data_IF_100324946866
#
_entry.id   IF_100324946866
#
_cell.length_a   1.000
_cell.length_b   1.000
_cell.length_c   1.000
_cell.angle_alpha   90.00
_cell.angle_beta   90.00
_cell.angle_gamma   90.00
#
_symmetry.space_group_name_H-M   'P 1'
#
loop_
_entity.id
_entity.type
_entity.pdbx_description
1 polymer ?
#
# COMPACT_ATOMS: atom_id res chain seq x y z
N UNK A 1 26.00 20.68 33.55
CA UNK A 1 24.76 20.36 32.77
C UNK A 1 23.97 20.65 33.13
N UNK A 2 22.78 20.99 33.15
CA UNK A 2 21.90 21.49 33.70
C UNK A 2 20.94 20.43 34.41
N UNK A 3 20.41 20.36 35.24
CA UNK A 3 18.90 19.22 35.42
C UNK A 3 18.35 18.90 34.58
N UNK A 4 17.62 19.55 33.94
CA UNK A 4 16.25 19.92 33.00
C UNK A 4 16.46 19.68 31.68
N UNK A 5 17.89 19.82 31.25
CA UNK A 5 19.00 18.55 29.89
C UNK A 5 18.73 17.24 30.30
N UNK A 6 18.99 16.92 31.53
CA UNK A 6 18.98 15.80 32.38
C UNK A 6 17.91 14.75 31.70
N UNK A 7 16.74 15.75 32.21
CA UNK A 7 15.10 15.52 32.34
C UNK A 7 15.19 14.77 30.92
N UNK A 8 15.54 15.74 30.16
CA UNK A 8 14.52 15.78 28.67
C UNK A 8 15.37 14.66 27.70
N UNK A 9 16.86 14.41 27.72
CA UNK A 9 17.15 13.52 27.36
C UNK A 9 16.80 11.92 27.78
N UNK A 10 16.50 11.76 28.93
CA UNK A 10 15.85 10.64 29.25
C UNK A 10 14.26 10.70 28.60
N UNK A 11 13.52 11.77 29.24
CA UNK A 11 12.13 11.54 28.24
C UNK A 11 12.51 10.92 26.83
N UNK A 12 13.28 11.84 25.79
CA UNK A 12 13.46 11.57 24.88
C UNK A 12 14.05 10.29 24.47
N UNK A 13 15.12 9.77 25.47
CA UNK A 13 15.64 8.30 24.91
C UNK A 13 14.10 7.23 25.12
N UNK A 14 13.10 7.78 26.32
CA UNK A 14 11.90 6.87 27.00
C UNK A 14 11.23 6.30 25.66
N UNK A 15 10.89 7.94 25.22
CA UNK A 15 9.81 8.00 23.74
C UNK A 15 10.60 7.14 22.27
N UNK A 16 11.54 7.63 22.00
CA UNK A 16 12.47 6.36 21.29
C UNK A 16 12.68 4.86 21.45
N UNK A 17 12.58 4.65 22.86
CA UNK A 17 12.46 3.51 23.26
C UNK A 17 10.95 2.77 22.79
N UNK A 18 10.02 3.63 23.12
CA UNK A 18 8.61 3.21 23.67
C UNK A 18 7.94 2.77 21.76
N UNK A 19 8.54 3.93 20.81
CA UNK A 19 8.99 4.10 19.11
C UNK A 19 9.33 2.62 18.91
N UNK A 20 10.52 2.20 19.24
CA UNK A 20 11.18 1.39 19.01
C UNK A 20 10.22 -0.16 18.91
N UNK A 21 9.72 -0.25 20.40
CA UNK A 21 9.11 -1.07 20.95
C UNK A 21 7.40 -1.44 20.50
N UNK A 22 7.20 0.07 19.89
CA UNK A 22 5.80 -0.39 19.02
C UNK A 22 6.08 -0.78 17.60
N UNK A 23 7.44 -0.56 17.03
CA UNK A 23 8.11 -1.33 15.62
C UNK A 23 8.93 -2.35 15.95
N UNK A 24 9.41 -3.20 17.35
CA UNK A 24 8.71 -4.27 17.14
C UNK A 24 8.02 -5.27 17.27
N UNK A 25 8.32 -6.81 16.11
CA UNK A 25 7.06 -7.19 16.19
C UNK A 25 7.03 -8.40 17.29
N UNK A 26 5.42 -8.03 17.59
CA UNK A 26 5.34 -8.59 18.90
C UNK A 26 5.31 -10.00 18.88
N UNK A 27 5.54 -11.32 19.85
CA UNK A 27 5.37 -12.52 19.16
C UNK A 27 4.36 -12.88 18.15
N UNK A 28 4.67 -13.16 17.46
CA UNK A 28 3.90 -13.78 16.12
C UNK A 28 2.85 -13.98 16.55
N UNK A 29 1.23 -13.91 17.11
CA UNK A 29 -0.09 -13.84 17.45
C UNK A 29 -0.43 -14.72 16.47
N UNK A 30 -1.13 -15.81 16.74
CA UNK A 30 -1.66 -16.68 15.99
C UNK A 30 -2.59 -16.34 14.83
N UNK A 31 -2.50 -15.99 13.73
CA UNK A 31 -2.97 -15.45 12.77
C UNK A 31 -3.88 -16.36 12.45
N UNK A 32 -5.51 -16.13 12.22
CA UNK A 32 -6.34 -16.85 11.57
C UNK A 32 -6.46 -16.86 9.99
N UNK A 33 -6.53 -17.43 9.52
CA UNK A 33 -7.09 -17.68 7.90
C UNK A 33 -8.31 -16.50 7.78
N UNK A 34 -9.32 -16.63 8.82
CA UNK A 34 -10.39 -15.62 8.42
C UNK A 34 -9.94 -14.01 8.78
N UNK A 35 -8.58 -13.78 9.70
CA UNK A 35 -8.23 -12.67 10.16
C UNK A 35 -7.76 -12.14 8.45
N UNK A 36 -6.22 -13.16 7.46
CA UNK A 36 -6.18 -12.71 6.50
C UNK A 36 -7.67 -12.49 5.56
N UNK A 37 -8.96 -13.02 5.33
CA UNK A 37 -10.01 -12.96 4.57
C UNK A 37 -10.36 -11.64 4.60
N UNK A 38 -10.79 -11.28 6.27
CA UNK A 38 -11.09 -9.91 6.48
C UNK A 38 -10.61 -8.96 6.45
N UNK A 39 -9.05 -8.91 6.71
CA UNK A 39 -7.80 -7.61 6.10
C UNK A 39 -7.94 -7.68 4.64
N UNK A 40 -8.15 -9.09 3.84
CA UNK A 40 -8.20 -8.44 2.30
C UNK A 40 -9.51 -7.68 1.55
N UNK A 41 -10.44 -7.84 2.58
CA UNK A 41 -11.67 -7.56 2.48
C UNK A 41 -12.26 -5.87 3.14
N UNK A 42 -11.38 -5.57 3.37
CA UNK A 42 -10.99 -4.36 4.23
C UNK A 42 -11.85 -4.09 5.68
N UNK A 43 -12.25 -5.34 6.11
CA UNK A 43 -12.75 -5.59 7.40
C UNK A 43 -12.06 -5.39 8.71
N UNK A 44 -12.81 -4.79 9.75
CA UNK A 44 -11.64 -4.32 10.84
C UNK A 44 -11.33 -5.80 11.10
N UNK A 45 -9.95 -5.72 11.59
CA UNK A 45 -9.44 -6.73 12.00
C UNK A 45 -8.29 -6.42 13.50
N UNK A 46 -8.44 -7.16 14.31
CA UNK A 46 -7.92 -6.79 15.42
C UNK A 46 -6.52 -6.54 15.93
N UNK A 47 -6.07 -6.98 14.84
CA UNK A 47 -4.10 -6.87 14.93
C UNK A 47 -3.93 -7.06 13.54
N UNK A 48 -3.55 -6.07 12.70
CA UNK A 48 -3.80 -5.73 11.20
C UNK A 48 -1.91 -6.00 11.68
N UNK A 49 -0.79 -5.44 12.28
CA UNK A 49 0.18 -5.29 12.10
C UNK A 49 0.62 -7.18 12.08
N UNK A 50 0.76 -7.65 12.83
CA UNK A 50 0.24 -9.57 12.95
C UNK A 50 -0.43 -9.93 11.51
N UNK A 51 -0.96 -9.53 10.83
CA UNK A 51 -1.82 -10.11 9.66
C UNK A 51 -0.80 -9.57 8.53
N UNK A 52 0.07 -8.46 8.81
CA UNK A 52 0.89 -7.99 7.74
C UNK A 52 2.05 -8.85 7.95
N UNK A 53 2.81 -9.07 8.80
CA UNK A 53 3.81 -9.50 9.20
C UNK A 53 3.64 -11.05 8.83
N UNK A 54 2.87 -11.34 8.52
CA UNK A 54 2.35 -13.26 8.28
C UNK A 54 2.39 -12.95 6.78
N UNK A 55 1.76 -11.90 6.57
CA UNK A 55 1.65 -11.90 4.82
C UNK A 55 2.94 -11.64 3.85
N UNK A 56 4.13 -11.19 4.90
CA UNK A 56 5.26 -11.02 4.58
C UNK A 56 6.28 -12.37 5.22
N UNK A 57 5.77 -12.98 5.66
CA UNK A 57 6.63 -14.55 5.98
C UNK A 57 6.26 -15.52 5.35
N UNK A 58 4.76 -15.82 5.31
CA UNK A 58 3.98 -17.06 4.87
C UNK A 58 3.36 -16.67 3.52
N UNK A 59 3.84 -17.78 2.70
CA UNK A 59 3.54 -18.20 1.35
C UNK A 59 2.04 -18.63 1.48
N UNK A 60 1.81 -18.61 2.17
CA UNK A 60 0.00 -20.14 2.46
C UNK A 60 -0.64 -18.52 2.59
N UNK A 61 -0.65 -17.93 3.65
CA UNK A 61 -0.75 -16.64 4.10
C UNK A 61 -1.46 -16.17 2.64
N UNK A 62 -0.16 -15.28 1.83
CA UNK A 62 -0.18 -14.55 0.34
C UNK A 62 -1.07 -15.10 -0.14
N UNK A 63 -1.18 -16.30 -0.67
CA UNK A 63 -2.50 -16.76 -1.12
C UNK A 63 -3.74 -16.66 -0.99
N UNK A 64 -3.93 -16.93 0.05
CA UNK A 64 -5.02 -16.59 0.72
C UNK A 64 -5.61 -15.84 0.19
N UNK A 65 -4.92 -14.71 0.57
CA UNK A 65 -5.05 -13.28 0.84
C UNK A 65 -5.50 -12.52 -0.38
N UNK A 66 -4.58 -13.56 -2.08
CA UNK A 66 -4.88 -13.10 -3.32
C UNK A 66 -5.85 -13.63 -3.72
N UNK A 67 -6.45 -15.10 -3.27
CA UNK A 67 -7.61 -15.45 -3.80
C UNK A 67 -8.76 -15.34 -3.01
N UNK A 68 -8.72 -14.62 -1.82
CA UNK A 68 -9.92 -13.26 -1.27
C UNK A 68 -10.09 -12.29 -2.35
N UNK A 69 -9.22 -11.46 -2.46
CA UNK A 69 -9.06 -10.27 -3.32
C UNK A 69 -9.29 -10.73 -4.64
N UNK A 70 -9.33 -11.74 -5.41
CA UNK A 70 -9.08 -11.92 -6.77
C UNK A 70 -11.10 -11.94 -6.96
N UNK A 71 -11.73 -12.48 -5.66
CA UNK A 71 -13.00 -12.37 -5.40
C UNK A 71 -14.46 -11.24 -6.03
N UNK A 72 -13.53 -9.69 -5.82
CA UNK A 72 -13.76 -8.61 -6.16
C UNK A 72 -13.01 -7.72 -6.54
N UNK A 73 -11.90 -8.48 -7.22
CA UNK A 73 -10.93 -7.36 -8.39
C UNK A 73 -11.74 -6.83 -9.18
N UNK A 74 -11.55 -5.96 -9.77
CA UNK A 74 -11.92 -5.10 -10.80
C UNK A 74 -11.30 -5.17 -12.14
N UNK A 75 -9.88 -4.92 -11.81
CA UNK A 75 -8.38 -4.84 -12.54
C UNK A 75 -7.31 -5.47 -11.83
N UNK A 76 -6.34 -5.96 -12.69
CA UNK A 76 -5.17 -6.20 -12.17
C UNK A 76 -3.62 -6.07 -12.99
N UNK A 77 -2.80 -5.39 -12.34
CA UNK A 77 -1.41 -5.54 -13.15
C UNK A 77 -0.72 -7.23 -12.44
N UNK A 78 -0.13 -7.68 -13.44
CA UNK A 78 0.77 -8.73 -13.18
C UNK A 78 1.91 -7.80 -12.92
N UNK A 79 3.08 -8.63 -12.14
CA UNK A 79 4.36 -8.65 -12.38
C UNK A 79 4.88 -8.50 -13.53
N UNK A 80 5.98 -6.68 -13.86
CA UNK A 80 6.20 -6.05 -15.24
C UNK A 80 7.42 -6.81 -15.14
N UNK A 81 8.02 -7.71 -16.14
CA UNK A 81 9.22 -7.70 -16.26
C UNK A 81 9.87 -7.27 -17.02
N UNK A 82 9.81 -5.21 -16.79
CA UNK A 82 10.08 -4.50 -17.46
C UNK A 82 11.94 -4.43 -17.60
N UNK A 83 12.81 -4.64 -18.97
CA UNK A 83 13.93 -4.24 -18.98
C UNK A 83 14.01 -2.85 -18.86
N UNK A 84 13.71 -2.12 -17.93
CA UNK A 84 13.94 -0.37 -17.92
C UNK A 84 15.25 -0.67 -17.21
N UNK A 85 16.47 -0.25 -18.51
CA UNK A 85 17.55 0.56 -18.02
C UNK A 85 17.45 1.90 -17.27
N UNK A 86 17.41 2.32 -16.02
CA UNK A 86 18.03 3.58 -14.78
C UNK A 86 17.21 4.38 -15.20
N UNK A 87 15.89 4.36 -14.88
CA UNK A 87 14.80 5.93 -15.16
C UNK A 87 13.80 6.08 -13.87
N UNK A 88 13.20 6.95 -13.64
CA UNK A 88 12.00 7.05 -12.79
C UNK A 88 10.96 6.57 -13.47
N UNK A 89 10.16 5.49 -12.68
CA UNK A 89 8.77 4.93 -12.97
C UNK A 89 7.99 6.10 -13.22
N UNK A 90 7.47 6.56 -14.46
CA UNK A 90 6.21 7.55 -14.89
C UNK A 90 5.28 7.08 -14.96
N UNK A 91 4.93 5.77 -15.12
CA UNK A 91 3.52 5.55 -15.48
C UNK A 91 3.75 3.92 -15.55
N UNK A 92 2.75 2.87 -14.56
CA UNK A 92 2.36 1.63 -14.61
C UNK A 92 1.29 1.20 -15.73
N UNK A 93 0.85 0.22 -16.46
CA UNK A 93 -0.30 0.12 -17.02
C UNK A 93 -0.95 -1.28 -16.30
N UNK A 94 -2.29 -1.81 -16.07
CA UNK A 94 -2.78 -2.90 -16.03
C UNK A 94 -3.90 -3.64 -16.91
N UNK A 95 -4.07 -4.74 -16.59
CA UNK A 95 -5.53 -4.47 -17.64
C UNK A 95 -6.60 -4.08 -16.82
N UNK A 96 -7.50 -3.04 -17.57
CA UNK A 96 -8.84 -2.33 -17.29
C UNK A 96 -8.25 -0.88 -16.84
N UNK A 97 -6.87 -0.46 -16.25
CA UNK A 97 -6.46 0.73 -15.53
C UNK A 97 -4.53 0.84 -15.76
N UNK A 98 -4.54 2.45 -15.34
CA UNK A 98 -3.06 3.26 -15.95
C UNK A 98 -3.09 4.01 -14.72
N UNK A 99 -1.83 3.71 -13.69
CA UNK A 99 -1.24 4.50 -13.08
C UNK A 99 -0.22 5.35 -13.95
N UNK A 100 -0.35 6.98 -13.34
CA UNK A 100 0.51 7.97 -13.85
C UNK A 100 1.03 8.28 -12.21
N UNK A 101 2.37 8.51 -12.18
CA UNK A 101 3.32 9.10 -11.34
C UNK A 101 3.90 10.47 -11.80
N UNK A 102 3.36 11.62 -11.30
CA UNK A 102 3.85 13.08 -11.67
C UNK A 102 4.18 13.92 -10.59
N UNK A 103 6.04 14.05 -10.70
CA UNK A 103 6.08 15.09 -9.74
C UNK A 103 5.81 16.30 -9.27
N UNK A 104 5.29 16.66 -8.43
CA UNK A 104 4.82 18.26 -8.23
C UNK A 104 5.83 19.16 -8.63
N UNK A 105 5.69 20.20 -8.99
CA UNK A 105 6.63 21.62 -9.27
C UNK A 105 6.56 21.97 -8.49
N UNK A 106 5.70 22.29 -7.98
CA UNK A 106 5.39 23.40 -6.42
C UNK A 106 6.04 22.30 -5.48
N UNK A 107 6.35 21.51 -4.94
CA UNK A 107 6.88 21.08 -3.80
C UNK A 107 7.42 19.45 -4.81
N UNK A 108 8.79 19.71 -4.70
CA UNK A 108 9.67 17.95 -5.43
C UNK A 108 9.41 17.40 -4.70
N UNK A 109 9.19 17.24 -3.00
CA UNK A 109 9.04 15.79 -2.67
C UNK A 109 7.73 15.34 -2.77
N UNK A 110 7.06 15.68 -3.15
CA UNK A 110 5.47 15.40 -3.88
C UNK A 110 5.25 14.60 -5.30
N UNK A 111 4.62 13.78 -5.17
CA UNK A 111 4.12 12.76 -6.11
C UNK A 111 2.87 12.81 -6.36
N UNK A 112 1.80 13.39 -7.45
CA UNK A 112 0.60 12.92 -7.59
C UNK A 112 0.78 11.82 -8.39
N UNK A 113 -0.10 11.03 -8.16
CA UNK A 113 -0.24 9.58 -8.42
C UNK A 113 -1.91 9.46 -9.38
N UNK A 114 -2.08 9.57 -10.37
CA UNK A 114 -3.45 9.57 -10.88
C UNK A 114 -3.90 8.05 -11.51
N UNK A 115 -4.76 7.33 -11.03
CA UNK A 115 -5.32 6.07 -11.42
C UNK A 115 -6.46 6.70 -12.34
N UNK A 116 -6.15 5.92 -13.29
CA UNK A 116 -7.52 5.99 -14.76
C UNK A 116 -7.58 4.62 -14.83
N UNK A 117 -9.62 4.50 -15.19
CA UNK A 117 -9.41 3.06 -15.45
C UNK A 117 -9.95 3.17 -16.89
N UNK A 118 -9.41 2.45 -17.79
CA UNK A 118 -9.68 1.98 -18.94
C UNK A 118 -10.99 1.91 -19.51
N UNK A 119 -10.92 2.05 -20.91
CA UNK A 119 -12.88 1.16 -21.46
C UNK A 119 -12.62 0.48 -21.50
N UNK A 120 -14.54 -0.25 -20.91
CA UNK A 120 -14.75 -1.48 -20.35
C UNK A 120 -14.83 -2.30 -18.89
N UNK A 121 -13.68 -1.14 -18.01
CA UNK A 121 -14.25 -1.02 -16.61
C UNK A 121 -15.31 0.13 -16.09
N UNK A 122 -16.63 -0.52 -16.14
CA UNK A 122 -17.79 0.89 -15.95
C UNK A 122 -17.74 0.35 -14.64
N UNK A 123 -17.42 1.84 -13.79
CA UNK A 123 -17.61 2.31 -12.35
C UNK A 123 -18.48 3.48 -12.71
N UNK A 124 -19.37 3.78 -11.45
CA UNK A 124 -20.36 4.96 -11.32
C UNK A 124 -18.97 6.17 -10.55
N UNK A 125 -19.25 7.43 -10.88
CA UNK A 125 -18.85 8.46 -10.18
C UNK A 125 -19.05 8.46 -9.06
N UNK A 126 -18.20 9.13 -8.39
CA UNK A 126 -18.42 8.67 -6.69
C UNK A 126 -18.17 7.61 -5.65
N UNK A 127 -17.87 6.49 -6.33
CA UNK A 127 -16.99 5.40 -5.91
C UNK A 127 -15.54 5.50 -5.75
N UNK A 128 -14.87 5.46 -4.40
CA UNK A 128 -13.97 5.22 -4.23
C UNK A 128 -13.42 3.95 -4.24
N UNK A 129 -12.16 3.94 -4.63
CA UNK A 129 -11.33 2.74 -4.66
C UNK A 129 -10.18 2.70 -4.40
N UNK A 130 -9.65 1.00 -4.31
CA UNK A 130 -8.67 0.39 -3.53
C UNK A 130 -7.33 0.37 -4.10
N UNK A 131 -6.28 -0.10 -3.95
CA UNK A 131 -4.98 -0.37 -5.27
C UNK A 131 -4.40 -1.57 -3.85
N UNK A 132 -4.83 -2.47 -3.46
CA UNK A 132 -3.47 -3.51 -3.39
C UNK A 132 -2.36 -3.34 -4.24
N UNK A 133 -1.41 -3.30 -3.57
CA UNK A 133 0.18 -3.47 -3.60
C UNK A 133 1.14 -4.38 -3.14
N UNK A 134 1.24 -6.05 -4.09
CA UNK A 134 1.33 -7.22 -3.58
C UNK A 134 2.69 -7.31 -4.26
N UNK A 135 3.94 -7.03 -3.30
CA UNK A 135 5.12 -7.82 -3.48
C UNK A 135 5.72 -9.55 -2.44
N UNK A 136 6.51 -9.92 -3.28
CA UNK A 136 7.22 -11.26 -2.33
C UNK A 136 7.16 -10.76 -0.76
N UNK A 137 7.09 -9.56 0.12
CA UNK A 137 7.30 -9.40 1.34
C UNK A 137 6.62 -8.31 2.04
N UNK A 138 6.14 -7.71 1.26
CA UNK A 138 5.48 -6.29 1.76
C UNK A 138 4.10 -6.23 0.76
N UNK A 139 2.95 -6.25 1.83
CA UNK A 139 1.74 -5.85 1.27
C UNK A 139 1.11 -5.15 1.70
N UNK A 140 0.96 -3.45 0.93
CA UNK A 140 0.52 -2.39 1.09
C UNK A 140 -0.99 -1.80 0.46
N UNK A 141 -1.99 -1.22 1.23
CA UNK A 141 -2.89 -0.78 0.43
C UNK A 141 -3.48 0.55 0.42
N UNK A 142 -3.96 1.04 -0.35
CA UNK A 142 -4.25 2.59 -0.67
C UNK A 142 -5.51 2.98 -1.14
N UNK A 143 -6.11 3.62 -0.43
CA UNK A 143 -7.51 4.30 -1.21
C UNK A 143 -7.12 5.43 -1.85
N UNK A 144 -8.01 5.47 -2.58
CA UNK A 144 -8.07 6.67 -3.87
C UNK A 144 -9.16 7.32 -3.86
N UNK A 145 -9.34 8.44 -3.83
CA UNK A 145 -11.12 9.75 -3.44
C UNK A 145 -11.69 8.99 -4.25
N UNK A 146 -13.33 9.05 -4.38
CA UNK A 146 -14.10 9.09 -5.15
C UNK A 146 -13.39 9.33 -6.74
N UNK A 147 -13.85 8.34 -7.56
CA UNK A 147 -13.83 8.84 -9.20
C UNK A 147 -14.74 10.10 -9.37
N UNK A 148 -14.05 10.35 -10.46
CA UNK A 148 -14.62 11.74 -10.97
C UNK A 148 -13.95 11.46 -12.53
N UNK A 149 -15.29 11.28 -13.45
CA UNK A 149 -14.59 11.27 -15.20
C UNK A 149 -13.29 9.94 -15.24
N UNK A 150 -13.86 8.66 -14.35
CA UNK A 150 -13.11 7.32 -14.77
C UNK A 150 -11.66 7.61 -14.03
N UNK A 151 -11.26 8.66 -13.47
CA UNK A 151 -10.06 8.94 -12.65
C UNK A 151 -10.18 9.59 -11.12
N UNK A 152 -8.97 8.51 -10.40
CA UNK A 152 -8.73 9.92 -9.55
C UNK A 152 -7.45 9.63 -8.63
N UNK A 153 -6.93 11.08 -8.11
CA UNK A 153 -5.98 11.38 -8.04
C UNK A 153 -5.41 11.14 -6.38
N UNK A 154 -4.63 10.98 -6.16
CA UNK A 154 -3.92 11.07 -4.53
C UNK A 154 -2.41 11.37 -4.61
N UNK A 155 -2.07 12.32 -3.44
CA UNK A 155 -0.87 13.05 -3.33
C UNK A 155 -0.30 11.87 -2.54
N UNK A 156 1.25 11.97 -2.53
CA UNK A 156 2.17 11.27 -2.06
C UNK A 156 3.34 11.72 -1.83
N UNK A 157 4.19 11.55 -0.65
CA UNK A 157 5.42 12.01 -0.09
C UNK A 157 5.94 11.22 -1.25
N UNK A 158 7.63 12.01 -1.39
CA UNK A 158 8.37 10.74 -2.30
C UNK A 158 8.76 9.25 -1.68
N UNK A 159 9.29 9.73 -0.27
CA UNK A 159 9.51 8.62 0.23
C UNK A 159 8.32 7.64 1.16
N UNK A 160 6.81 7.64 0.46
CA UNK A 160 5.86 6.93 1.12
C UNK A 160 6.23 5.22 0.85
N UNK A 161 6.27 4.64 1.23
CA UNK A 161 6.18 3.26 1.57
C UNK A 161 5.38 2.50 0.28
N UNK A 162 3.94 3.47 -0.34
CA UNK A 162 3.15 2.91 -0.88
C UNK A 162 3.69 3.38 -2.11
N UNK A 163 3.80 4.23 -1.83
CA UNK A 163 4.15 5.16 -3.94
C UNK A 163 5.07 4.20 -4.21
N UNK A 164 6.51 3.82 -3.29
CA UNK A 164 7.79 3.26 -3.83
C UNK A 164 7.39 1.60 -4.54
N UNK A 165 6.08 0.90 -3.73
CA UNK A 165 5.49 -0.08 -4.08
C UNK A 165 5.01 0.10 -5.22
N UNK A 166 3.88 0.84 -5.70
CA UNK A 166 2.98 1.40 -6.62
C UNK A 166 4.55 1.39 -7.90
N UNK A 167 5.16 1.68 -7.78
CA UNK A 167 6.24 2.31 -8.61
C UNK A 167 7.33 1.07 -9.05
N UNK A 168 7.39 0.00 -8.19
CA UNK A 168 7.83 -1.51 -7.99
C UNK A 168 7.24 -2.07 -9.09
N UNK A 169 8.15 -2.47 -10.42
CA UNK A 169 7.80 -3.59 -11.20
C UNK A 169 7.53 -4.79 -10.81
N UNK A 170 8.28 -5.41 -9.74
CA UNK A 170 8.21 -6.79 -9.20
C UNK A 170 6.51 -6.88 -8.19
N UNK A 171 5.93 -5.72 -7.96
CA UNK A 171 4.48 -5.66 -6.85
C UNK A 171 3.41 -6.26 -8.31
N UNK A 172 2.59 -7.01 -7.84
CA UNK A 172 1.63 -7.12 -7.92
C UNK A 172 0.48 -6.17 -7.90
N UNK A 173 -0.35 -5.37 -8.94
CA UNK A 173 -1.30 -4.26 -8.23
C UNK A 173 -3.03 -5.04 -8.31
N UNK A 174 -3.27 -5.15 -8.00
CA UNK A 174 -5.04 -5.53 -7.90
C UNK A 174 -5.45 -4.58 -7.44
N UNK A 175 -6.96 -3.73 -8.03
CA UNK A 175 -7.64 -2.22 -7.82
C UNK A 175 -9.28 -2.93 -7.62
N UNK A 176 -9.69 -2.31 -6.70
CA UNK A 176 -11.20 -3.42 -5.97
C UNK A 176 -11.82 -1.68 -5.42
N UNK A 177 -13.46 -2.13 -5.42
CA UNK A 177 -14.19 -1.06 -5.15
C UNK A 177 -13.70 -0.67 -3.44
N UNK A 178 -13.61 0.67 -2.94
CA UNK A 178 -13.46 0.73 -1.66
C UNK A 178 -14.40 0.04 -0.49
#
# INVERSE_FOLDING_TARGET
MNKEQKARKVAEASYLALRDALDQPGPAGLVLPQSVIDFALGRAVADEGAVRRHLGEDLACRRLYREALAQRRLAQSPIQACAQDKGEVTRRSGEGFELHFRRSQASPGQVYVTLQLLPGIEIEDGVGLEIHAIADHDILRVSFPPLHDQQSQRLFEDQDAVLQLLRDDRAELEVLRA
#
